data_IF_338264601723
#
_entry.id   IF_338264601723
#
_cell.length_a   1.000
_cell.length_b   1.000
_cell.length_c   1.000
_cell.angle_alpha   90.00
_cell.angle_beta   90.00
_cell.angle_gamma   90.00
#
_symmetry.space_group_name_H-M   'P 1'
#
loop_
_entity.id
_entity.type
_entity.pdbx_description
1 polymer ?
#
# COMPACT_ATOMS: atom_id res chain seq x y z
N UNK A 1 1.61 -11.96 -6.86
CA UNK A 1 0.94 -11.74 -5.56
C UNK A 1 -0.10 -10.49 -5.94
N UNK A 2 -0.05 -10.00 -6.72
CA UNK A 2 -0.44 -8.13 -7.24
C UNK A 2 -1.69 -8.70 -8.19
N UNK A 3 -1.29 -9.43 -9.32
CA UNK A 3 -3.04 -9.99 -10.33
C UNK A 3 -3.61 -10.26 -9.81
N UNK A 4 -3.36 -11.61 -8.92
CA UNK A 4 -5.12 -12.49 -7.92
C UNK A 4 -5.98 -10.90 -6.82
N UNK A 5 -5.01 -10.99 -6.29
CA UNK A 5 -6.11 -9.40 -5.48
C UNK A 5 -6.34 -8.41 -6.39
N UNK A 6 -5.82 -7.65 -7.18
CA UNK A 6 -6.26 -6.99 -8.25
C UNK A 6 -7.39 -7.69 -8.65
N UNK A 7 -7.47 -8.66 -9.77
CA UNK A 7 -8.37 -9.44 -10.13
C UNK A 7 -9.80 -9.76 -9.55
N UNK A 8 -9.67 -9.61 -8.31
CA UNK A 8 -10.71 -10.40 -7.09
C UNK A 8 -11.39 -9.03 -6.63
N UNK A 9 -10.41 -7.78 -6.53
CA UNK A 9 -10.72 -6.62 -6.23
C UNK A 9 -11.94 -6.42 -7.59
N UNK A 10 -11.73 -6.23 -8.99
CA UNK A 10 -12.03 -5.66 -9.95
C UNK A 10 -13.32 -6.41 -10.00
N UNK A 11 -13.29 -8.01 -9.40
CA UNK A 11 -14.86 -8.45 -9.84
C UNK A 11 -15.41 -8.32 -9.28
N UNK A 12 -15.36 -7.63 -7.49
CA UNK A 12 -15.91 -7.42 -6.47
C UNK A 12 -16.69 -6.10 -6.38
N UNK A 13 -15.73 -5.12 -7.46
CA UNK A 13 -16.32 -4.10 -7.66
C UNK A 13 -17.47 -3.91 -8.77
N UNK A 14 -17.26 -5.31 -9.60
CA UNK A 14 -18.52 -5.23 -10.75
C UNK A 14 -20.01 -6.16 -10.11
N UNK A 15 -19.75 -7.18 -9.51
CA UNK A 15 -21.04 -7.61 -9.05
C UNK A 15 -22.21 -6.62 -8.16
N UNK A 16 -23.57 -7.10 -8.86
CA UNK A 16 -24.74 -6.67 -8.61
C UNK A 16 -25.17 -7.10 -6.90
N UNK A 17 -25.08 -5.97 -5.96
CA UNK A 17 -25.22 -6.49 -4.65
C UNK A 17 -25.34 -5.12 -4.44
N UNK A 18 -26.12 -5.09 -2.90
CA UNK A 18 -26.43 -4.20 -2.50
C UNK A 18 -25.17 -3.15 -2.29
N UNK A 19 -25.53 -1.76 -2.11
CA UNK A 19 -24.42 -0.56 -2.22
C UNK A 19 -23.56 -0.56 -0.77
N UNK A 20 -24.32 -0.59 0.28
CA UNK A 20 -23.63 -0.57 1.65
C UNK A 20 -23.24 -1.65 2.08
N UNK A 21 -23.47 -3.20 1.69
CA UNK A 21 -22.54 -4.64 1.98
C UNK A 21 -21.24 -4.38 1.08
N UNK A 22 -21.10 -3.95 -0.32
CA UNK A 22 -20.38 -3.79 -1.00
C UNK A 22 -19.05 -2.55 -0.70
N UNK A 23 -19.47 -1.20 0.21
CA UNK A 23 -18.79 -0.35 0.40
C UNK A 23 -18.36 -0.85 1.82
N UNK A 24 -18.78 -1.93 2.62
CA UNK A 24 -18.29 -2.50 3.83
C UNK A 24 -17.21 -3.32 3.69
N UNK A 25 -17.53 -4.43 2.45
CA UNK A 25 -16.62 -5.34 2.54
C UNK A 25 -15.54 -4.34 1.48
N UNK A 26 -15.31 -3.86 0.58
CA UNK A 26 -14.27 -2.81 -0.15
C UNK A 26 -13.68 -2.00 1.06
N UNK A 27 -13.66 -1.51 1.89
CA UNK A 27 -13.47 -0.54 2.98
C UNK A 27 -12.37 -1.77 3.91
N UNK A 28 -13.47 -3.00 4.05
CA UNK A 28 -12.58 -4.04 5.14
C UNK A 28 -11.00 -4.39 4.83
N UNK A 29 -11.40 -5.10 2.96
CA UNK A 29 -10.13 -5.56 2.29
C UNK A 29 -9.54 -4.17 2.03
N UNK A 30 -9.90 -3.03 1.64
CA UNK A 30 -8.62 -1.53 1.71
C UNK A 30 -7.80 -1.98 2.80
N UNK A 31 -8.70 -1.76 4.32
CA UNK A 31 -7.95 -1.92 5.42
C UNK A 31 -6.73 -2.98 6.04
N UNK A 32 -7.74 -4.49 5.31
CA UNK A 32 -6.95 -5.27 5.27
C UNK A 32 -5.19 -5.29 4.36
N UNK A 33 -5.76 -5.28 3.30
CA UNK A 33 -3.96 -4.72 2.25
C UNK A 33 -3.29 -3.61 2.92
N UNK A 34 -4.15 -2.73 3.27
CA UNK A 34 -2.83 -1.50 3.87
C UNK A 34 -3.00 -1.72 5.29
N UNK A 35 -3.28 -2.48 5.94
CA UNK A 35 -2.73 -2.98 7.43
C UNK A 35 -1.52 -3.70 7.22
N UNK A 36 -1.66 -4.83 6.06
CA UNK A 36 -0.50 -5.52 6.15
C UNK A 36 0.42 -5.14 5.72
N UNK A 37 0.58 -3.69 4.41
CA UNK A 37 1.64 -3.58 3.59
C UNK A 37 2.49 -2.83 4.65
N UNK A 38 1.83 -1.74 5.41
CA UNK A 38 2.22 -1.02 6.71
C UNK A 38 3.48 -2.21 7.65
N UNK A 39 2.45 -3.27 7.78
CA UNK A 39 3.27 -3.96 8.52
C UNK A 39 4.78 -5.26 8.24
N UNK A 40 4.56 -5.50 6.81
CA UNK A 40 5.47 -5.91 5.92
C UNK A 40 6.61 -5.17 5.83
N UNK A 41 6.18 -3.67 5.25
CA UNK A 41 7.36 -2.54 5.22
C UNK A 41 7.95 -2.16 6.46
N UNK A 42 7.11 -1.94 7.50
CA UNK A 42 8.00 -1.06 9.19
C UNK A 42 8.68 -2.09 9.34
N UNK A 43 7.86 -3.39 9.66
CA UNK A 43 8.18 -4.44 10.79
C UNK A 43 9.05 -5.16 10.06
N UNK A 44 9.02 -5.75 9.23
CA UNK A 44 9.40 -6.94 8.35
C UNK A 44 10.58 -6.45 7.52
N UNK A 45 10.27 -5.75 6.48
CA UNK A 45 11.44 -5.14 5.66
C UNK A 45 12.82 -4.07 6.91
N UNK A 46 11.94 -2.95 7.01
CA UNK A 46 12.95 -1.96 7.73
C UNK A 46 13.82 -2.29 8.97
N UNK A 47 12.89 -3.42 9.62
CA UNK A 47 13.35 -3.80 10.75
C UNK A 47 14.43 -4.77 10.31
N UNK A 48 14.56 -5.79 9.47
CA UNK A 48 15.69 -6.27 9.45
C UNK A 48 16.89 -5.66 8.54
N UNK A 49 16.27 -4.71 8.09
CA UNK A 49 17.74 -4.18 7.01
C UNK A 49 18.24 -3.44 7.99
N UNK A 50 17.77 -2.64 9.21
CA UNK A 50 18.24 -1.78 10.06
C UNK A 50 19.07 -2.42 10.83
N UNK A 51 18.98 -4.24 11.14
CA UNK A 51 19.57 -4.96 11.98
C UNK A 51 21.12 -5.59 11.07
N UNK A 52 21.18 -5.11 9.98
CA UNK A 52 22.12 -5.14 9.05
C UNK A 52 22.97 -3.97 9.25
N UNK A 53 24.51 -3.79 9.69
CA UNK A 53 24.94 -2.56 9.95
C UNK A 53 25.19 -1.90 8.85
N UNK A 54 24.38 -1.66 7.23
CA UNK A 54 24.59 -0.87 6.33
C UNK A 54 24.39 0.71 6.71
N UNK A 55 25.04 1.47 6.34
CA UNK A 55 24.99 3.07 6.74
C UNK A 55 23.24 3.66 6.67
N UNK A 56 22.60 3.26 7.66
CA UNK A 56 21.29 3.83 8.16
C UNK A 56 21.00 5.47 7.64
N UNK A 57 21.87 5.97 7.54
CA UNK A 57 21.36 7.68 6.48
C UNK A 57 21.17 7.55 5.17
N UNK A 58 21.98 6.32 4.24
CA UNK A 58 21.58 6.55 3.17
C UNK A 58 20.28 6.12 2.71
N UNK A 59 19.92 4.55 3.65
CA UNK A 59 18.85 4.06 3.26
C UNK A 59 17.26 4.85 3.86
N UNK A 60 18.15 5.76 4.68
CA UNK A 60 16.66 6.69 4.98
C UNK A 60 16.39 7.50 4.19
N UNK A 61 17.72 8.40 3.22
CA UNK A 61 17.01 9.51 2.40
C UNK A 61 16.30 8.24 1.04
N UNK A 62 16.71 7.03 0.85
CA UNK A 62 16.11 6.81 -0.51
C UNK A 62 14.49 6.41 -0.18
N UNK A 63 14.19 6.07 1.66
CA UNK A 63 12.50 5.73 2.05
C UNK A 63 12.15 7.03 1.88
N UNK A 64 13.12 8.26 2.47
CA UNK A 64 12.09 9.43 2.11
C UNK A 64 12.16 10.02 0.97
N UNK A 65 12.88 9.73 -0.02
CA UNK A 65 13.08 9.92 -1.55
C UNK A 65 11.75 9.26 -2.05
N UNK A 66 11.47 7.93 -2.06
CA UNK A 66 10.47 7.24 -2.37
C UNK A 66 8.97 7.47 -1.73
N UNK A 67 8.91 8.12 -0.91
CA UNK A 67 7.65 8.82 -0.41
C UNK A 67 7.28 10.01 -0.74
N UNK A 68 8.71 10.66 -0.77
CA UNK A 68 8.43 11.92 -1.80
C UNK A 68 7.91 12.13 -3.24
N UNK A 69 8.32 11.17 -3.83
CA UNK A 69 8.23 10.37 -5.49
C UNK A 69 6.55 10.30 -5.66
N UNK A 70 6.54 9.57 -4.34
CA UNK A 70 5.30 8.75 -4.41
C UNK A 70 3.66 9.92 -4.64
N UNK A 71 4.39 10.92 -2.98
CA UNK A 71 3.35 11.64 -2.75
C UNK A 71 3.16 12.87 -3.83
N UNK A 72 4.22 13.19 -4.45
CA UNK A 72 4.67 13.75 -5.70
C UNK A 72 3.52 14.01 -6.83
N UNK A 73 3.82 12.81 -7.26
CA UNK A 73 3.21 11.82 -8.21
C UNK A 73 1.55 12.02 -7.60
N UNK A 74 0.99 11.25 -7.09
CA UNK A 74 -0.01 11.35 -6.15
C UNK A 74 -0.94 13.13 -6.74
N UNK A 75 0.05 14.06 -5.72
CA UNK A 75 -0.64 15.73 -6.11
C UNK A 75 -0.81 15.53 -7.57
N UNK A 76 0.16 15.76 -8.33
CA UNK A 76 0.25 15.60 -9.92
C UNK A 76 -1.00 15.15 -10.33
N UNK A 77 -1.22 13.49 -10.40
CA UNK A 77 -1.80 13.12 -11.04
C UNK A 77 -3.67 13.34 -10.59
N UNK A 78 -3.45 13.58 -9.30
CA UNK A 78 -5.53 13.79 -8.78
C UNK A 78 -5.58 15.35 -9.25
N UNK A 79 -4.61 15.99 -9.77
CA UNK A 79 -5.04 17.80 -9.91
C UNK A 79 -5.54 17.79 -11.10
N UNK A 80 -6.36 16.46 -12.05
CA UNK A 80 -7.56 17.02 -13.35
C UNK A 80 -8.61 15.92 -12.67
#
# INVERSE_FOLDING_TARGET
MTPLGGGIGIILQNISMNEETRMTILLFLECLAGGTFIYVTFIEIISIEKENEHNNLHQLLFIVLGFSTITLAQTFFHSD
#
